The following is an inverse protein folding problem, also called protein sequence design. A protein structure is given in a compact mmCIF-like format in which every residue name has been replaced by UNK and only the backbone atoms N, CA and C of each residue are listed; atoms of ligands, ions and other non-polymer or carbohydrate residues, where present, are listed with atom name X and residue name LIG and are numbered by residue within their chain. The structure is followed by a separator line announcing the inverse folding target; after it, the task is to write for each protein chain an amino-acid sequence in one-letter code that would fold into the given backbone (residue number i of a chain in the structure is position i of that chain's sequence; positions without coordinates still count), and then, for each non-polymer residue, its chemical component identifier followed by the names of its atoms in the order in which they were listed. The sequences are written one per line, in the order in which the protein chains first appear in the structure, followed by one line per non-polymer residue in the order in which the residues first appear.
data_IF_732039399384
#
_entry.id   IF_732039399384
#
_cell.length_a   1.000
_cell.length_b   1.000
_cell.length_c   1.000
_cell.angle_alpha   90.00
_cell.angle_beta   90.00
_cell.angle_gamma   90.00
#
_symmetry.space_group_name_H-M   'P 1'
#
loop_
_entity.id
_entity.type
_entity.pdbx_description
1 polymer ?
#
# COMPACT_ATOMS: atom_id res chain seq x y z
N UNK A 1 -32.78 -24.18 -9.40
CA UNK A 1 -31.93 -23.88 -8.51
C UNK A 1 -30.65 -23.09 -9.45
N UNK A 2 -30.32 -22.27 -10.19
CA UNK A 2 -29.31 -22.12 -10.96
C UNK A 2 -28.26 -21.51 -9.87
N UNK A 3 -27.09 -23.08 -10.27
CA UNK A 3 -25.69 -23.04 -9.37
C UNK A 3 -24.63 -21.57 -10.04
N UNK A 4 -24.70 -20.72 -9.15
CA UNK A 4 -23.86 -19.26 -9.80
C UNK A 4 -22.12 -19.81 -9.64
N UNK A 5 -21.55 -19.92 -11.16
CA UNK A 5 -20.43 -20.35 -11.00
C UNK A 5 -19.49 -19.04 -10.93
N UNK A 6 -19.13 -19.70 -9.95
CA UNK A 6 -18.38 -18.00 -8.70
C UNK A 6 -17.07 -18.28 -9.44
N UNK A 7 -16.76 -17.82 -10.50
CA UNK A 7 -15.61 -17.74 -11.41
C UNK A 7 -13.98 -16.86 -10.54
N UNK A 8 -13.29 -18.63 -9.99
CA UNK A 8 -12.49 -17.96 -9.01
C UNK A 8 -11.41 -17.95 -9.77
N UNK A 9 -11.18 -16.43 -9.54
CA UNK A 9 -9.96 -15.92 -10.44
C UNK A 9 -8.63 -16.42 -9.82
N UNK A 10 -7.86 -16.57 -10.45
CA UNK A 10 -6.66 -17.09 -10.42
C UNK A 10 -5.38 -16.29 -9.64
N UNK A 11 -4.74 -16.51 -8.83
CA UNK A 11 -4.01 -15.41 -7.81
C UNK A 11 -3.69 -14.47 -8.74
N UNK A 12 -2.42 -14.97 -9.89
CA UNK A 12 -2.24 -14.10 -11.22
C UNK A 12 -3.23 -13.35 -11.71
N UNK A 13 -4.33 -13.45 -12.06
CA UNK A 13 -5.30 -11.86 -12.31
C UNK A 13 -5.41 -11.25 -11.06
N UNK A 14 -5.92 -11.58 -9.19
CA UNK A 14 -5.93 -10.56 -8.52
C UNK A 14 -4.77 -10.08 -8.44
N UNK A 15 -3.72 -10.18 -8.94
CA UNK A 15 -2.95 -8.84 -8.46
C UNK A 15 -2.62 -7.93 -10.14
N UNK A 16 -2.61 -8.48 -10.89
CA UNK A 16 -2.93 -7.74 -12.07
C UNK A 16 -4.23 -6.50 -11.89
N UNK A 17 -5.40 -6.87 -11.43
CA UNK A 17 -6.60 -6.20 -11.25
C UNK A 17 -6.62 -5.18 -10.45
N UNK A 18 -5.41 -5.68 -9.48
CA UNK A 18 -5.27 -4.76 -8.32
C UNK A 18 -4.37 -3.73 -8.61
N UNK A 19 -3.72 -3.40 -9.33
CA UNK A 19 -2.70 -2.66 -10.01
C UNK A 19 -3.40 -1.68 -11.30
N UNK A 20 -4.40 -2.48 -11.89
CA UNK A 20 -5.14 -1.70 -12.83
C UNK A 20 -6.12 -0.92 -12.60
N UNK A 21 -6.74 -1.02 -11.33
CA UNK A 21 -8.18 -0.21 -10.45
C UNK A 21 -7.46 0.04 -8.91
N UNK A 22 -7.77 1.48 -8.66
CA UNK A 22 -7.56 1.50 -7.17
C UNK A 22 -8.68 1.32 -6.47
N UNK A 23 -9.78 0.99 -6.91
CA UNK A 23 -11.28 1.02 -6.23
C UNK A 23 -11.14 -0.23 -5.76
N UNK A 24 -9.97 -1.41 -6.43
CA UNK A 24 -10.37 -2.45 -5.80
C UNK A 24 -9.20 -2.74 -4.84
N UNK A 25 -8.42 -2.12 -4.61
CA UNK A 25 -7.19 -1.52 -3.31
C UNK A 25 -8.07 -1.09 -2.16
N UNK A 26 -9.15 0.00 -2.58
CA UNK A 26 -9.87 0.77 -1.28
C UNK A 26 -11.12 -0.50 -0.79
N UNK A 27 -11.87 -1.57 -2.06
CA UNK A 27 -12.14 -2.40 -1.14
C UNK A 27 -11.76 -3.70 -0.60
N UNK A 28 -10.70 -3.52 -1.03
CA UNK A 28 -9.53 -4.71 0.06
C UNK A 28 -8.82 -3.94 1.38
N UNK A 29 -9.01 -3.10 1.48
CA UNK A 29 -8.55 -1.87 2.24
C UNK A 29 -10.00 -1.99 3.43
N UNK A 30 -10.88 -1.52 2.61
CA UNK A 30 -12.04 -1.55 3.29
C UNK A 30 -12.72 -2.67 4.50
N UNK A 31 -12.36 -4.06 3.42
CA UNK A 31 -12.70 -5.57 4.40
C UNK A 31 -11.80 -5.85 4.65
N UNK A 32 -10.57 -5.37 4.83
CA UNK A 32 -9.51 -5.22 6.12
C UNK A 32 -9.84 -4.46 7.23
N UNK A 33 -10.64 -2.90 7.23
CA UNK A 33 -10.74 -2.40 8.41
C UNK A 33 -12.16 -2.95 9.25
N UNK A 34 -13.00 -3.51 7.89
CA UNK A 34 -14.59 -3.65 8.51
C UNK A 34 -14.44 -5.52 9.35
N UNK A 35 -13.37 -6.56 8.87
CA UNK A 35 -13.19 -7.68 9.38
C UNK A 35 -12.55 -7.67 11.25
N UNK A 36 -11.88 -6.69 11.30
CA UNK A 36 -10.90 -6.53 12.67
C UNK A 36 -9.99 -7.45 12.25
N UNK A 37 -9.63 -8.03 11.15
CA UNK A 37 -8.58 -8.31 11.46
C UNK A 37 -7.18 -7.56 11.45
N UNK A 38 -6.50 -7.79 12.45
CA UNK A 38 -5.20 -6.91 12.79
C UNK A 38 -4.08 -6.86 11.43
N UNK A 39 -3.65 -5.53 10.75
CA UNK A 39 -2.70 -5.76 9.87
C UNK A 39 -1.56 -7.06 10.73
N UNK A 40 -1.17 -7.17 11.82
CA UNK A 40 -0.07 -7.83 12.04
C UNK A 40 -0.26 -9.14 11.78
N UNK A 41 -1.77 -9.65 11.12
CA UNK A 41 -2.25 -11.12 10.69
C UNK A 41 -2.20 -11.27 9.54
N UNK A 42 -2.06 -10.67 8.80
CA UNK A 42 -1.85 -10.49 7.33
C UNK A 42 -0.57 -11.83 6.76
N UNK A 43 -0.61 -12.38 5.83
CA UNK A 43 0.28 -13.42 5.68
C UNK A 43 1.82 -12.47 5.13
N UNK A 44 1.41 -11.52 4.14
CA UNK A 44 2.67 -11.01 4.18
C UNK A 44 3.00 -9.57 5.09
N UNK A 45 2.40 -9.77 5.58
CA UNK A 45 2.95 -8.75 7.19
C UNK A 45 3.71 -9.69 7.64
N UNK A 46 3.26 -10.90 7.75
CA UNK A 46 4.52 -12.11 9.10
C UNK A 46 5.35 -12.40 8.42
N UNK A 47 4.89 -12.52 6.84
CA UNK A 47 6.70 -12.82 6.01
C UNK A 47 7.78 -12.03 6.29
N UNK A 48 7.21 -10.95 6.73
CA UNK A 48 8.20 -9.62 6.68
C UNK A 48 8.35 -8.81 7.88
N UNK A 49 8.90 -9.36 8.88
CA UNK A 49 8.33 -8.24 10.32
C UNK A 49 9.43 -7.22 10.53
N UNK A 50 10.55 -7.65 9.42
CA UNK A 50 11.86 -6.11 10.07
C UNK A 50 11.09 -4.99 8.95
N UNK A 51 10.38 -5.43 7.90
CA UNK A 51 10.00 -4.18 6.72
C UNK A 51 8.35 -3.53 7.71
N UNK A 52 7.93 -4.13 8.29
CA UNK A 52 6.28 -3.31 8.74
C UNK A 52 6.62 -3.87 10.44
N UNK A 53 7.46 -3.52 10.87
CA UNK A 53 7.65 -3.21 12.73
C UNK A 53 6.71 -2.13 12.94
N UNK A 54 6.48 -3.11 14.32
CA UNK A 54 5.20 -2.25 15.10
C UNK A 54 4.84 -0.55 15.47
N UNK A 55 5.71 -0.39 15.54
CA UNK A 55 6.82 1.05 15.83
C UNK A 55 7.32 1.78 14.09
N UNK A 56 6.54 2.58 13.96
CA UNK A 56 7.76 3.44 12.62
C UNK A 56 8.63 4.37 13.08
N UNK A 57 10.25 4.81 12.52
CA UNK A 57 10.50 5.88 12.56
C UNK A 57 9.92 7.01 11.78
N UNK A 58 9.83 8.16 13.06
CA UNK A 58 9.47 9.48 12.63
C UNK A 58 11.14 9.40 11.36
N UNK A 59 11.73 9.33 11.06
CA UNK A 59 13.08 9.79 10.74
C UNK A 59 13.08 8.47 9.35
N UNK A 60 13.29 8.89 8.09
CA UNK A 60 13.70 8.30 7.07
C UNK A 60 15.15 7.67 7.55
N UNK A 61 14.90 5.92 7.32
CA UNK A 61 16.41 5.17 7.06
C UNK A 61 17.33 6.04 5.79
N UNK A 62 18.90 5.49 6.56
CA UNK A 62 19.65 5.93 5.68
C UNK A 62 18.85 5.46 4.26
N UNK A 63 19.68 6.14 2.89
CA UNK A 63 19.51 5.98 1.68
C UNK A 63 20.58 5.70 1.11
N UNK A 64 21.20 4.56 0.47
CA UNK A 64 22.78 4.16 0.12
C UNK A 64 22.92 5.22 -1.36
N UNK A 65 21.67 5.96 -1.57
CA UNK A 65 21.91 6.50 -2.80
C UNK A 65 21.40 8.31 -2.46
N UNK A 66 22.12 9.12 -3.06
CA UNK A 66 21.48 10.68 -2.62
C UNK A 66 20.35 10.98 -3.40
N UNK A 67 19.32 11.36 -2.91
CA UNK A 67 18.59 11.58 -4.20
C UNK A 67 18.21 13.39 -4.56
N UNK A 68 18.11 13.46 -5.39
CA UNK A 68 18.03 14.78 -6.05
C UNK A 68 16.40 15.57 -6.06
N UNK A 69 16.27 16.99 -6.19
CA UNK A 69 14.34 17.31 -6.44
C UNK A 69 15.00 18.12 -7.37
N UNK A 70 14.83 17.71 -8.96
CA UNK A 70 14.40 18.42 -10.20
C UNK A 70 13.34 19.51 -10.05
N UNK A 71 13.66 20.31 -10.33
CA UNK A 71 12.89 21.82 -9.53
C UNK A 71 12.46 22.16 -11.61
N UNK A 72 11.01 22.62 -11.66
CA UNK A 72 10.98 23.20 -13.07
C UNK A 72 11.63 24.83 -13.22
N UNK A 73 11.95 25.42 -14.04
CA UNK A 73 12.56 26.61 -14.38
C UNK A 73 11.21 27.79 -13.47
N UNK A 74 12.04 28.41 -12.06
CA UNK A 74 10.99 29.32 -11.93
C UNK A 74 10.18 28.82 -10.99
N UNK A 75 10.31 27.76 -10.08
CA UNK A 75 9.65 27.30 -8.84
C UNK A 75 10.50 28.20 -7.76
N UNK A 76 9.66 28.82 -7.16
CA UNK A 76 10.29 29.30 -5.50
C UNK A 76 9.86 28.71 -4.31
N UNK A 77 10.66 29.32 -3.50
CA UNK A 77 10.51 28.68 -2.15
C UNK A 77 8.89 29.13 -1.54
N UNK A 78 8.63 27.92 -0.88
CA UNK A 78 7.05 28.55 -0.70
C UNK A 78 7.11 28.42 1.79
N UNK A 79 6.66 29.19 2.08
CA UNK A 79 6.79 29.71 3.58
C UNK A 79 5.27 29.89 4.20
N UNK A 80 5.08 28.86 4.92
CA UNK A 80 3.72 29.30 5.94
C UNK A 80 4.15 29.68 7.25
N UNK A 81 4.13 30.56 8.14
CA UNK A 81 4.27 30.74 9.12
C UNK A 81 3.26 29.75 10.08
N UNK A 82 3.70 29.09 11.59
CA UNK A 82 2.74 28.09 12.78
C UNK A 82 1.40 28.44 12.61
#
# INVERSE_FOLDING_TARGET
KPEEDSQLMSSKEVKESLKEHPEIFAMFTSLKLESGVKMEELPVVCEFPDVFPRDVSDVPPEREVEFTIDLVPGTSPISMAP
#
